data_IF_109169880001
#
_entry.id   IF_109169880001
#
_cell.length_a   1.000
_cell.length_b   1.000
_cell.length_c   1.000
_cell.angle_alpha   90.00
_cell.angle_beta   90.00
_cell.angle_gamma   90.00
#
_symmetry.space_group_name_H-M   'P 1'
#
loop_
_entity.id
_entity.type
_entity.pdbx_description
1 polymer ?
#
# COMPACT_ATOMS: atom_id res chain seq x y z
N UNK A 1 -13.11 30.62 -17.43
CA UNK A 1 -13.46 30.11 -16.52
C UNK A 1 -14.06 30.00 -14.97
N UNK A 2 -13.85 31.55 -14.72
CA UNK A 2 -13.98 32.02 -13.31
C UNK A 2 -15.21 32.70 -13.58
N UNK A 3 -15.36 33.21 -14.44
CA UNK A 3 -16.73 34.21 -14.40
C UNK A 3 -18.14 33.29 -14.68
N UNK A 4 -19.33 34.22 -14.68
CA UNK A 4 -20.43 33.28 -14.65
C UNK A 4 -20.68 32.94 -16.14
N UNK A 5 -20.65 33.14 -17.01
CA UNK A 5 -20.89 32.47 -18.14
C UNK A 5 -19.31 30.92 -18.53
N UNK A 6 -18.67 31.44 -17.79
CA UNK A 6 -17.35 30.01 -18.13
C UNK A 6 -17.07 29.37 -16.90
N UNK A 7 -18.56 29.19 -15.72
CA UNK A 7 -19.10 28.09 -14.94
C UNK A 7 -19.11 26.61 -15.24
N UNK A 8 -19.79 27.32 -17.03
CA UNK A 8 -20.32 25.46 -17.38
C UNK A 8 -18.85 24.92 -17.61
N UNK A 9 -17.91 25.98 -18.72
CA UNK A 9 -16.63 25.58 -19.28
C UNK A 9 -15.37 24.85 -17.51
N UNK A 10 -15.66 25.47 -16.89
CA UNK A 10 -14.79 24.93 -15.60
C UNK A 10 -15.76 23.20 -14.84
N UNK A 11 -16.66 23.35 -15.23
CA UNK A 11 -17.24 22.23 -14.78
C UNK A 11 -16.78 20.95 -15.71
N UNK A 12 -17.39 21.02 -17.08
CA UNK A 12 -17.01 20.50 -18.43
C UNK A 12 -14.90 19.81 -18.06
N UNK A 13 -14.64 21.57 -18.64
CA UNK A 13 -12.95 21.35 -18.73
C UNK A 13 -12.03 20.98 -17.22
N UNK A 14 -12.78 21.47 -16.08
CA UNK A 14 -11.47 21.24 -15.19
C UNK A 14 -12.15 19.48 -14.32
N UNK A 15 -13.47 19.65 -14.20
CA UNK A 15 -14.32 18.81 -13.07
C UNK A 15 -14.60 17.15 -13.85
N UNK A 16 -15.46 17.41 -15.24
CA UNK A 16 -15.33 15.84 -15.96
C UNK A 16 -13.98 15.45 -16.77
N UNK A 17 -13.34 16.08 -17.74
CA UNK A 17 -12.01 16.04 -18.11
C UNK A 17 -10.81 15.25 -16.91
N UNK A 18 -11.14 16.22 -15.47
CA UNK A 18 -10.15 15.93 -14.50
C UNK A 18 -8.84 16.24 -14.68
N UNK A 19 -8.81 18.10 -15.75
CA UNK A 19 -7.72 18.46 -16.34
C UNK A 19 -6.10 19.09 -14.60
N UNK A 20 -5.32 18.80 -15.28
CA UNK A 20 -4.17 19.51 -14.83
C UNK A 20 -3.70 20.58 -14.77
N UNK A 21 -3.18 21.22 -13.96
CA UNK A 21 -2.89 22.53 -14.41
C UNK A 21 -2.15 22.78 -15.24
N UNK A 22 -1.13 21.71 -15.93
CA UNK A 22 -0.08 21.90 -16.81
C UNK A 22 -0.58 21.87 -17.86
N UNK A 23 -2.16 20.83 -18.18
CA UNK A 23 -2.16 20.40 -19.35
C UNK A 23 -3.27 22.03 -19.60
N UNK A 24 -4.12 22.56 -18.59
CA UNK A 24 -4.63 23.95 -18.45
C UNK A 24 -3.71 24.74 -19.20
N UNK A 25 -2.51 25.15 -18.37
CA UNK A 25 -1.20 26.13 -19.10
C UNK A 25 -1.31 25.69 -20.72
N UNK A 26 -0.92 24.61 -20.77
CA UNK A 26 -0.31 23.83 -22.54
C UNK A 26 -1.90 24.17 -23.28
N UNK A 27 -3.37 24.14 -22.80
CA UNK A 27 -4.50 24.64 -23.57
C UNK A 27 -4.69 26.35 -23.81
N UNK A 28 -4.38 26.63 -22.73
CA UNK A 28 -4.46 28.45 -22.98
C UNK A 28 -3.20 28.92 -22.64
N UNK A 29 -2.37 28.82 -23.69
CA UNK A 29 -0.54 29.29 -23.94
C UNK A 29 -0.65 30.92 -23.87
N UNK A 30 -2.02 31.70 -23.35
CA UNK A 30 -1.77 32.80 -23.29
C UNK A 30 -1.72 33.35 -21.60
N UNK A 31 -1.85 32.19 -21.19
CA UNK A 31 -2.06 32.28 -19.97
C UNK A 31 -0.90 31.68 -19.62
N UNK A 32 0.18 32.41 -18.77
CA UNK A 32 2.03 32.61 -18.78
C UNK A 32 1.96 33.10 -16.88
N UNK A 33 1.43 32.74 -15.93
CA UNK A 33 1.53 33.02 -14.82
C UNK A 33 3.35 33.06 -14.30
N UNK A 34 4.29 33.96 -13.73
CA UNK A 34 4.79 33.80 -13.46
C UNK A 34 5.89 33.23 -12.28
N UNK A 35 6.15 32.57 -12.93
CA UNK A 35 6.63 30.98 -11.86
C UNK A 35 6.75 31.58 -10.26
N UNK A 36 6.66 32.00 -9.65
CA UNK A 36 7.86 32.63 -8.36
C UNK A 36 5.57 32.91 -7.89
N UNK A 37 4.39 33.17 -8.85
CA UNK A 37 3.06 33.19 -8.05
C UNK A 37 2.42 31.67 -7.81
N UNK A 38 3.12 30.80 -9.05
CA UNK A 38 3.06 28.90 -8.96
C UNK A 38 3.38 28.87 -7.91
N UNK A 39 4.81 29.19 -7.59
CA UNK A 39 5.32 28.37 -6.24
C UNK A 39 4.96 28.80 -5.23
N UNK A 40 4.09 29.98 -4.99
CA UNK A 40 3.75 30.45 -3.94
C UNK A 40 2.16 29.55 -3.66
N UNK A 41 1.42 29.98 -4.77
CA UNK A 41 -0.13 29.15 -4.88
C UNK A 41 -0.50 27.70 -5.08
N UNK A 42 0.59 26.32 -5.61
CA UNK A 42 1.05 25.10 -5.16
C UNK A 42 1.24 24.98 -4.18
N UNK A 43 0.64 23.53 -3.67
CA UNK A 43 0.84 22.99 -2.64
C UNK A 43 2.13 22.34 -2.79
N UNK A 44 2.79 22.13 -1.67
CA UNK A 44 4.01 21.11 -1.87
C UNK A 44 3.43 19.86 -2.19
N UNK A 45 4.67 19.03 -2.91
CA UNK A 45 4.03 17.49 -3.29
C UNK A 45 4.18 16.52 -1.86
N UNK A 46 2.81 16.24 -1.02
CA UNK A 46 2.93 15.74 0.22
C UNK A 46 3.54 13.90 -0.11
N UNK A 47 3.91 13.58 1.24
CA UNK A 47 4.78 12.55 0.97
C UNK A 47 3.23 11.20 1.14
N UNK A 48 3.55 9.75 0.09
CA UNK A 48 2.65 9.07 0.47
C UNK A 48 3.50 8.10 1.31
N UNK A 49 2.16 7.08 2.62
CA UNK A 49 2.64 6.67 3.00
C UNK A 49 1.87 5.35 3.45
N UNK A 50 3.26 3.94 3.37
CA UNK A 50 3.21 2.60 3.31
C UNK A 50 3.35 1.87 4.71
N UNK A 51 2.72 1.34 4.41
CA UNK A 51 2.74 0.56 6.14
C UNK A 51 3.60 -0.52 5.91
N UNK A 52 4.78 -0.54 6.35
CA UNK A 52 5.89 -1.71 6.09
C UNK A 52 5.39 -2.99 6.53
N UNK A 53 6.11 -4.20 5.65
CA UNK A 53 5.70 -5.56 5.55
C UNK A 53 6.69 -6.76 6.11
N UNK A 54 7.56 -5.65 6.86
CA UNK A 54 9.11 -6.10 6.87
C UNK A 54 9.13 -5.85 8.84
N UNK A 55 9.85 -6.96 9.56
CA UNK A 55 10.22 -6.39 10.73
C UNK A 55 11.48 -6.26 11.00
N UNK A 56 11.93 -5.38 11.63
CA UNK A 56 13.78 -4.85 11.44
C UNK A 56 14.64 -5.98 12.17
N UNK A 57 13.71 -6.64 13.24
CA UNK A 57 14.08 -8.28 14.06
C UNK A 57 14.87 -9.28 13.31
N UNK A 58 14.53 -9.20 11.71
CA UNK A 58 14.25 -10.53 10.96
C UNK A 58 16.37 -10.13 11.02
N UNK A 59 16.88 -11.29 10.41
CA UNK A 59 18.18 -11.11 10.22
C UNK A 59 18.54 -10.55 9.04
N UNK A 60 17.85 -10.93 7.91
CA UNK A 60 17.32 -10.24 6.64
C UNK A 60 17.04 -9.07 6.46
N UNK A 61 16.47 -8.66 7.87
CA UNK A 61 15.27 -7.22 7.24
C UNK A 61 16.04 -5.66 8.07
N UNK A 62 16.91 -6.43 8.95
CA UNK A 62 17.95 -4.81 9.34
C UNK A 62 18.33 -4.24 8.09
N UNK A 63 18.57 -4.61 6.80
CA UNK A 63 19.00 -3.36 5.98
C UNK A 63 17.63 -3.47 4.89
N UNK A 64 16.66 -3.77 4.89
CA UNK A 64 15.69 -3.73 3.95
C UNK A 64 14.27 -3.47 4.66
N UNK A 65 13.46 -3.34 3.48
CA UNK A 65 12.18 -2.28 4.22
C UNK A 65 11.27 -2.44 3.46
N UNK A 66 10.42 -3.67 3.42
CA UNK A 66 9.21 -4.33 1.89
C UNK A 66 8.20 -3.48 2.47
N UNK A 67 7.24 -2.97 1.59
CA UNK A 67 6.01 -2.49 1.68
C UNK A 67 4.95 -3.03 0.51
N UNK A 68 3.90 -2.97 0.94
CA UNK A 68 2.75 -3.50 -1.03
C UNK A 68 2.06 -2.17 -1.07
N UNK A 69 2.20 -2.04 -2.74
CA UNK A 69 1.38 -0.75 -3.23
C UNK A 69 0.19 -1.47 -4.59
N UNK A 70 -0.52 -0.62 -4.31
CA UNK A 70 -1.18 -0.99 -5.82
C UNK A 70 -0.93 0.27 -7.16
N UNK A 71 -0.80 0.11 -8.14
CA UNK A 71 -0.57 0.52 -9.19
C UNK A 71 -2.36 1.69 -8.99
N UNK A 72 -2.27 2.99 -9.28
CA UNK A 72 -3.69 3.39 -9.23
C UNK A 72 -3.48 3.98 -10.50
N UNK A 73 -4.63 3.49 -11.04
CA UNK A 73 -5.30 4.24 -12.33
C UNK A 73 -6.86 4.52 -12.66
N UNK A 74 -7.40 5.12 -13.01
CA UNK A 74 -8.74 5.75 -13.13
C UNK A 74 -9.20 6.63 -14.08
N UNK A 75 -10.55 6.09 -14.88
CA UNK A 75 -10.66 6.65 -15.80
C UNK A 75 -11.77 8.21 -15.15
N UNK A 76 -11.71 9.07 -15.77
CA UNK A 76 -12.43 10.36 -15.66
C UNK A 76 -13.61 10.16 -15.66
N UNK A 77 -14.93 11.25 -15.87
CA UNK A 77 -16.22 10.89 -15.97
C UNK A 77 -16.05 11.32 -17.80
N UNK A 78 -14.78 12.28 -18.28
CA UNK A 78 -15.04 12.19 -19.80
C UNK A 78 -14.49 10.71 -20.57
N UNK A 79 -13.88 10.07 -19.65
CA UNK A 79 -13.39 8.98 -20.17
C UNK A 79 -11.87 9.11 -20.62
N UNK A 80 -10.83 10.13 -19.88
CA UNK A 80 -9.42 10.24 -19.73
C UNK A 80 -8.77 9.41 -18.80
N UNK A 81 -8.12 8.49 -19.35
CA UNK A 81 -7.12 7.36 -18.35
C UNK A 81 -6.21 8.67 -17.64
N UNK A 82 -6.06 8.07 -16.35
CA UNK A 82 -5.66 8.87 -15.41
C UNK A 82 -4.62 7.91 -14.61
N UNK A 83 -3.19 8.13 -14.06
CA UNK A 83 -2.46 7.28 -13.16
C UNK A 83 -2.14 8.13 -11.88
N UNK A 84 -1.81 7.47 -11.32
CA UNK A 84 -1.41 7.58 -9.60
C UNK A 84 -0.02 7.92 -9.66
N UNK A 85 0.56 9.33 -9.41
CA UNK A 85 1.75 9.95 -9.46
C UNK A 85 2.96 8.82 -9.08
N UNK A 86 2.74 8.69 -7.84
CA UNK A 86 3.71 7.87 -6.66
C UNK A 86 3.61 6.50 -7.06
N UNK A 87 2.46 5.98 -7.21
CA UNK A 87 2.52 4.59 -7.94
C UNK A 87 3.27 4.15 -8.80
N UNK A 88 2.85 4.90 -10.40
CA UNK A 88 3.01 4.53 -11.26
C UNK A 88 5.06 4.80 -11.56
N UNK A 89 5.40 6.22 -11.03
CA UNK A 89 6.95 6.10 -10.70
C UNK A 89 7.26 4.82 -9.93
N UNK A 90 7.05 4.90 -8.13
CA UNK A 90 7.35 2.98 -7.80
C UNK A 90 7.31 2.37 -8.53
N UNK A 91 6.14 1.77 -9.19
CA UNK A 91 6.30 0.81 -10.63
C UNK A 91 7.36 0.66 -12.07
N UNK A 92 7.37 1.76 -12.26
CA UNK A 92 8.50 2.00 -12.95
C UNK A 92 10.03 1.73 -12.53
N UNK A 93 10.37 2.41 -11.08
CA UNK A 93 11.83 1.95 -10.89
C UNK A 93 11.85 0.82 -10.01
N UNK A 94 10.72 -0.37 -9.61
CA UNK A 94 10.24 -1.75 -9.58
C UNK A 94 11.31 -2.01 -10.92
N UNK A 95 10.43 -1.80 -12.18
CA UNK A 95 11.08 -2.39 -13.82
C UNK A 95 12.23 -2.19 -13.55
N UNK A 96 12.71 -1.09 -13.25
CA UNK A 96 14.41 -0.68 -14.35
C UNK A 96 15.39 -1.52 -13.03
N UNK A 97 14.71 -1.87 -11.90
CA UNK A 97 15.83 -2.61 -11.33
C UNK A 97 15.81 -4.31 -11.55
N UNK A 98 14.25 -4.84 -12.41
CA UNK A 98 14.22 -6.45 -12.29
C UNK A 98 14.74 -6.03 -13.64
N UNK A 99 14.83 -4.99 -14.32
CA UNK A 99 15.68 -5.51 -15.61
C UNK A 99 16.94 -5.53 -15.86
N UNK A 100 17.58 -4.80 -15.02
CA UNK A 100 19.02 -4.23 -15.08
C UNK A 100 19.54 -5.30 -13.73
N UNK A 101 19.15 -6.11 -13.06
CA UNK A 101 20.19 -6.75 -11.87
C UNK A 101 20.87 -6.06 -11.35
N UNK A 102 20.78 -4.53 -11.47
CA UNK A 102 21.42 -3.89 -10.34
C UNK A 102 20.72 -3.07 -9.48
N UNK A 103 21.20 -2.92 -7.76
CA UNK A 103 20.16 -2.31 -7.20
C UNK A 103 20.69 -0.84 -7.31
N UNK A 104 21.94 -0.25 -8.03
CA UNK A 104 22.55 0.92 -8.07
C UNK A 104 22.04 1.74 -8.23
N UNK A 105 20.77 1.86 -9.13
CA UNK A 105 20.70 3.44 -9.56
C UNK A 105 19.48 4.31 -9.50
N UNK A 106 18.98 3.49 -8.74
CA UNK A 106 17.34 4.26 -8.08
C UNK A 106 17.23 4.18 -6.72
N UNK A 107 17.06 5.40 -6.42
CA UNK A 107 17.01 6.04 -5.21
C UNK A 107 15.72 6.21 -5.15
N UNK A 108 15.05 6.77 -3.64
CA UNK A 108 14.04 6.61 -3.54
C UNK A 108 14.10 7.11 -1.88
N UNK A 109 13.69 8.87 -1.85
CA UNK A 109 13.77 9.49 -0.47
C UNK A 109 12.64 9.32 0.10
N UNK A 110 12.89 8.79 1.52
CA UNK A 110 11.70 7.85 2.48
C UNK A 110 12.35 8.61 3.43
N UNK A 111 11.07 8.59 4.69
CA UNK A 111 11.68 8.67 6.08
C UNK A 111 10.01 8.15 6.50
N UNK A 112 10.94 7.03 8.18
CA UNK A 112 9.79 6.45 8.91
C UNK A 112 8.83 7.57 9.49
N UNK A 113 7.54 7.03 9.98
CA UNK A 113 6.92 7.82 10.74
C UNK A 113 5.89 6.78 11.11
N UNK A 114 6.42 7.01 12.78
CA UNK A 114 6.28 5.97 13.92
C UNK A 114 4.69 5.58 14.19
N UNK A 115 3.99 5.22 14.38
CA UNK A 115 2.30 4.56 14.27
C UNK A 115 2.05 4.34 16.09
N UNK A 116 1.96 5.39 16.96
CA UNK A 116 2.08 4.79 18.28
C UNK A 116 0.66 4.10 18.51
N UNK A 117 -0.65 4.17 17.88
CA UNK A 117 -1.72 3.57 18.54
C UNK A 117 -1.32 1.95 17.20
N UNK A 118 -1.18 1.89 16.23
CA UNK A 118 -1.10 0.81 15.32
C UNK A 118 -0.13 0.00 15.55
N UNK A 119 0.41 -1.22 16.44
CA UNK A 119 0.99 -2.08 16.76
C UNK A 119 0.52 -3.26 17.20
N UNK A 120 1.82 -3.93 17.48
CA UNK A 120 1.68 -5.67 18.08
C UNK A 120 1.52 -5.28 19.55
N UNK A 121 1.04 -5.88 20.24
CA UNK A 121 0.57 -5.54 22.14
C UNK A 121 1.90 -6.34 22.19
N UNK A 122 2.20 -5.64 23.79
CA UNK A 122 3.89 -5.92 23.98
C UNK A 122 3.68 -7.44 24.47
N UNK A 123 2.94 -7.79 25.30
CA UNK A 123 2.92 -8.93 25.68
C UNK A 123 2.24 -10.29 24.27
N UNK A 124 2.90 -11.13 23.86
CA UNK A 124 3.02 -11.72 23.07
C UNK A 124 1.90 -13.12 23.56
N UNK A 125 1.88 -13.20 24.01
CA UNK A 125 0.16 -13.93 24.39
C UNK A 125 -1.28 -13.41 24.28
N UNK A 126 -1.05 -12.03 23.99
CA UNK A 126 -2.40 -11.66 24.04
C UNK A 126 -2.84 -12.03 22.08
N UNK A 127 -4.09 -12.54 22.32
CA UNK A 127 -4.82 -12.39 21.17
C UNK A 127 -5.20 -11.42 20.61
N UNK A 128 -4.98 -11.53 19.17
CA UNK A 128 -5.27 -10.52 17.72
C UNK A 128 -6.02 -10.91 16.81
N UNK A 129 -7.13 -10.25 16.41
CA UNK A 129 -7.89 -10.33 15.20
C UNK A 129 -7.26 -9.12 14.53
N UNK A 130 -6.77 -9.76 13.33
CA UNK A 130 -5.89 -8.40 11.83
C UNK A 130 -6.96 -8.67 10.58
N UNK A 131 -7.67 -7.75 10.07
CA UNK A 131 -8.41 -7.37 8.94
C UNK A 131 -7.22 -7.04 8.00
N UNK A 132 -6.91 -6.98 7.32
CA UNK A 132 -6.31 -6.85 5.79
C UNK A 132 -6.74 -7.06 4.58
N UNK A 133 -7.65 -6.47 3.76
CA UNK A 133 -7.98 -7.07 2.35
C UNK A 133 -7.20 -6.29 1.70
N UNK A 134 -6.55 -7.00 0.75
CA UNK A 134 -5.79 -6.21 -0.53
C UNK A 134 -4.36 -6.46 0.03
N UNK A 135 -3.95 -5.09 -0.16
CA UNK A 135 -2.83 -4.39 -0.11
C UNK A 135 -2.39 -3.81 2.32
N UNK A 136 -3.76 -4.25 2.49
CA UNK A 136 -3.77 -4.04 3.54
C UNK A 136 -3.37 -4.78 4.20
N UNK A 137 -2.73 -6.08 4.20
CA UNK A 137 -2.14 -7.46 4.48
C UNK A 137 -0.88 -7.37 4.78
N UNK A 138 -0.23 -6.34 4.06
CA UNK A 138 1.57 -5.52 4.60
C UNK A 138 1.83 -5.70 5.58
N UNK A 139 1.19 -5.01 6.52
CA UNK A 139 1.38 -4.79 7.96
C UNK A 139 1.24 -6.48 9.08
N UNK A 140 0.52 -6.43 8.33
CA UNK A 140 0.09 -8.31 8.92
C UNK A 140 1.10 -9.38 8.80
N UNK A 141 1.76 -9.08 7.61
CA UNK A 141 2.95 -9.45 7.22
C UNK A 141 4.37 -9.88 8.45
N UNK A 142 4.45 -8.37 8.44
CA UNK A 142 5.59 -7.64 9.24
C UNK A 142 4.89 -8.30 10.56
N UNK A 143 3.69 -8.20 10.99
CA UNK A 143 3.81 -8.32 12.52
C UNK A 143 3.69 -10.43 12.53
N UNK A 144 3.50 -11.02 11.48
CA UNK A 144 4.08 -12.30 11.59
C UNK A 144 5.42 -13.05 11.88
N UNK A 145 6.48 -12.15 10.83
CA UNK A 145 7.57 -12.12 11.11
C UNK A 145 7.90 -11.64 12.38
N UNK A 146 7.55 -10.71 13.27
CA UNK A 146 8.06 -9.88 14.19
C UNK A 146 7.90 -10.96 15.20
N UNK A 147 6.77 -11.54 15.22
CA UNK A 147 6.92 -13.04 16.59
C UNK A 147 7.53 -13.76 16.54
N UNK A 148 7.70 -14.44 14.67
CA UNK A 148 8.79 -15.56 14.56
C UNK A 148 10.01 -14.81 15.22
N UNK A 149 10.51 -13.94 14.84
CA UNK A 149 11.93 -13.24 15.23
C UNK A 149 12.08 -13.17 16.64
N UNK A 150 11.35 -12.63 17.13
CA UNK A 150 10.95 -12.68 18.49
C UNK A 150 10.96 -14.05 19.54
N UNK A 151 10.69 -15.12 18.98
CA UNK A 151 10.61 -16.43 19.45
C UNK A 151 12.12 -17.41 19.27
N UNK A 152 12.46 -17.16 17.80
CA UNK A 152 14.00 -17.28 17.46
C UNK A 152 14.52 -16.64 19.23
N UNK A 153 14.64 -15.50 19.07
CA UNK A 153 15.51 -14.53 19.71
C UNK A 153 15.57 -15.18 21.31
N UNK A 154 14.36 -15.27 22.00
CA UNK A 154 14.18 -16.13 23.02
C UNK A 154 14.22 -18.01 23.41
N UNK A 155 15.02 -18.25 22.04
CA UNK A 155 15.31 -19.88 22.15
C UNK A 155 13.79 -20.38 22.50
N UNK A 156 12.33 -19.92 22.11
CA UNK A 156 11.29 -20.39 22.24
C UNK A 156 10.61 -21.17 21.51
N UNK A 157 10.06 -22.44 21.28
CA UNK A 157 9.50 -23.16 20.18
C UNK A 157 7.81 -22.45 20.19
N UNK A 158 7.72 -22.33 19.31
CA UNK A 158 6.68 -21.72 18.81
C UNK A 158 5.81 -22.46 18.07
N UNK A 159 4.64 -23.06 18.72
CA UNK A 159 3.65 -22.00 19.53
C UNK A 159 3.92 -23.02 20.99
N UNK A 160 4.50 -22.11 21.88
CA UNK A 160 4.39 -22.79 23.27
C UNK A 160 3.19 -22.03 24.01
N UNK A 161 2.73 -23.07 24.63
CA UNK A 161 1.48 -23.00 25.15
C UNK A 161 0.95 -21.65 25.45
N UNK A 162 0.29 -20.95 25.18
CA UNK A 162 -0.10 -19.87 25.95
C UNK A 162 0.27 -18.69 25.26
N UNK A 163 1.06 -18.72 24.20
CA UNK A 163 1.21 -17.13 23.36
C UNK A 163 0.33 -17.25 22.10
N UNK A 164 -0.22 -15.34 22.36
CA UNK A 164 -1.45 -15.04 21.47
C UNK A 164 -1.44 -16.25 20.07
N UNK A 165 -2.70 -16.29 19.74
CA UNK A 165 -2.75 -16.22 18.84
C UNK A 165 -3.85 -15.18 18.05
N UNK A 166 -2.51 -15.33 16.83
CA UNK A 166 -3.10 -14.17 15.97
C UNK A 166 -3.74 -14.79 14.47
N UNK A 167 -5.09 -13.98 14.55
CA UNK A 167 -6.02 -14.55 13.41
C UNK A 167 -5.98 -13.56 12.37
N UNK A 168 -5.93 -13.75 11.12
CA UNK A 168 -5.38 -12.79 10.24
C UNK A 168 -6.81 -13.03 8.86
N UNK A 169 -7.85 -12.44 8.87
CA UNK A 169 -8.84 -12.08 7.78
C UNK A 169 -8.27 -11.33 6.56
N UNK A 170 -7.77 -12.64 5.38
CA UNK A 170 -7.35 -11.92 4.33
C UNK A 170 -8.35 -11.97 3.34
N UNK A 171 -8.44 -10.57 2.25
CA UNK A 171 -9.56 -10.49 1.46
C UNK A 171 -9.03 -10.32 0.17
N UNK A 172 -8.90 -10.57 -0.96
CA UNK A 172 -8.55 -10.25 -2.34
C UNK A 172 -9.79 -10.67 -3.46
N UNK A 173 -9.64 -10.60 -4.54
CA UNK A 173 -10.64 -10.64 -5.48
C UNK A 173 -10.51 -12.03 -6.04
N UNK A 174 -9.45 -12.38 -6.16
CA UNK A 174 -9.30 -14.19 -7.43
C UNK A 174 -8.19 -14.17 -6.63
N UNK A 175 -7.89 -15.59 -6.09
CA UNK A 175 -7.17 -16.50 -5.18
C UNK A 175 -5.82 -16.37 -5.87
N UNK A 176 -5.97 -16.39 -7.39
CA UNK A 176 -4.89 -17.51 -7.86
C UNK A 176 -3.59 -16.23 -8.46
N UNK A 177 -4.32 -14.87 -8.73
CA UNK A 177 -3.79 -13.59 -8.54
C UNK A 177 -3.52 -12.28 -8.10
N UNK A 178 -4.28 -12.32 -7.08
CA UNK A 178 -4.19 -11.04 -6.29
C UNK A 178 -3.69 -11.72 -4.78
N UNK A 179 -3.39 -12.53 -4.05
CA UNK A 179 -3.23 -13.27 -3.04
C UNK A 179 -1.69 -12.83 -2.72
N UNK A 180 -1.48 -12.05 -2.35
CA UNK A 180 -0.19 -10.96 -2.12
C UNK A 180 0.10 -11.73 -0.60
N UNK A 181 1.66 -11.94 -0.97
CA UNK A 181 2.27 -12.84 0.15
C UNK A 181 1.51 -14.17 0.67
N UNK A 182 1.18 -14.79 -0.27
CA UNK A 182 0.75 -16.22 0.25
C UNK A 182 1.64 -16.82 0.62
N UNK A 183 2.64 -17.54 0.24
CA UNK A 183 3.99 -17.88 0.76
C UNK A 183 4.41 -17.80 2.49
N UNK A 184 4.68 -16.38 2.58
CA UNK A 184 5.01 -15.83 3.54
C UNK A 184 3.64 -16.15 4.83
N UNK A 185 2.80 -15.85 4.51
CA UNK A 185 1.22 -15.99 5.23
C UNK A 185 1.02 -17.69 5.65
N UNK A 186 1.53 -18.51 4.27
CA UNK A 186 1.14 -20.03 4.83
C UNK A 186 2.20 -20.20 5.84
N UNK A 187 3.63 -20.01 5.53
CA UNK A 187 4.92 -20.54 6.25
C UNK A 187 4.71 -19.50 7.66
N UNK A 188 4.05 -18.85 7.76
CA UNK A 188 3.26 -18.37 9.10
C UNK A 188 2.49 -19.30 10.12
N UNK A 189 1.42 -19.53 9.04
CA UNK A 189 0.61 -21.00 10.12
C UNK A 189 1.50 -22.08 10.15
N UNK A 190 2.11 -22.11 9.55
CA UNK A 190 3.26 -23.21 9.63
C UNK A 190 4.11 -22.96 10.54
N UNK A 191 4.62 -22.28 10.60
CA UNK A 191 5.68 -21.74 11.84
C UNK A 191 4.53 -21.02 13.17
N UNK A 192 3.37 -21.02 13.32
CA UNK A 192 2.66 -21.25 14.40
C UNK A 192 2.42 -19.65 14.71
N UNK A 193 3.36 -18.87 14.31
CA UNK A 193 3.32 -17.05 14.73
C UNK A 193 1.77 -16.59 14.13
N UNK A 194 0.90 -16.74 12.53
CA UNK A 194 -0.83 -17.18 12.43
C UNK A 194 -1.12 -18.21 13.05
N UNK A 195 -1.91 -18.20 14.44
CA UNK A 195 -2.70 -19.53 14.83
C UNK A 195 -4.07 -19.84 13.32
N UNK A 196 -4.64 -18.86 12.80
CA UNK A 196 -5.34 -18.71 11.32
C UNK A 196 -5.18 -17.97 10.27
N UNK A 197 -5.49 -18.63 9.46
CA UNK A 197 -5.79 -17.85 8.36
C UNK A 197 -7.23 -17.85 7.62
N UNK A 198 -7.70 -16.90 7.79
CA UNK A 198 -8.82 -16.88 7.29
C UNK A 198 -9.25 -16.46 5.56
N UNK A 199 -9.23 -16.68 4.31
CA UNK A 199 -9.48 -15.89 3.28
C UNK A 199 -10.60 -15.71 2.60
N UNK A 200 -10.78 -15.18 2.21
CA UNK A 200 -12.22 -14.15 1.25
C UNK A 200 -11.69 -13.68 -0.18
N UNK A 201 -12.42 -14.77 -1.18
CA UNK A 201 -11.90 -14.11 -2.74
C UNK A 201 -13.92 -13.68 -3.16
N UNK A 202 -13.54 -12.18 -3.29
CA UNK A 202 -14.69 -11.87 -4.05
C UNK A 202 -15.13 -11.85 -5.20
N UNK A 203 -14.22 -12.54 -6.18
CA UNK A 203 -14.64 -12.89 -7.85
C UNK A 203 -14.33 -14.05 -8.04
N UNK A 204 -14.22 -14.97 -7.44
CA UNK A 204 -14.31 -16.41 -7.92
C UNK A 204 -15.77 -16.95 -7.80
N UNK A 205 -16.58 -16.48 -7.43
CA UNK A 205 -18.00 -17.25 -7.22
C UNK A 205 -19.05 -16.00 -7.81
N UNK A 206 -20.55 -16.42 -8.10
CA UNK A 206 -20.78 -15.18 -8.48
C UNK A 206 -21.55 -14.69 -7.46
N UNK A 207 -21.76 -15.25 -6.31
CA UNK A 207 -21.94 -14.63 -4.52
C UNK A 207 -20.44 -13.94 -4.25
N UNK A 208 -20.52 -12.59 -4.47
CA UNK A 208 -19.64 -11.76 -3.62
C UNK A 208 -19.19 -11.96 -2.33
N UNK A 209 -17.81 -12.31 -1.89
CA UNK A 209 -17.58 -12.88 -0.37
C UNK A 209 -15.98 -12.22 -0.61
N UNK A 210 -16.60 -11.48 1.17
CA UNK A 210 -15.50 -10.30 1.48
C UNK A 210 -15.63 -10.42 2.67
N UNK A 211 -14.51 -10.27 3.57
CA UNK A 211 -14.06 -10.77 4.77
C UNK A 211 -14.49 -10.78 5.68
N UNK A 212 -15.81 -9.79 6.15
CA UNK A 212 -17.25 -9.86 6.66
C UNK A 212 -17.86 -10.62 6.63
N UNK A 213 -17.67 -11.89 5.88
CA UNK A 213 -18.69 -12.68 5.74
C UNK A 213 -18.16 -14.44 5.96
N UNK A 214 -17.25 -13.64 6.96
CA UNK A 214 -16.30 -15.13 7.09
C UNK A 214 -15.85 -14.96 8.89
#
# INVERSE_FOLDING_TARGET
LTTKEGKADYATVVLEEGLTLLELLGRYPSCAPPLGLLLELLPPLMPRYYSLSTTPLAAAGASSLGFAFTVVEWTTPAGVARQGLATTQLAALASSVAADGSSGSAALCCFLKPTPSFRLPEAPETPCILIGPGTGVAPFVGFAQHRLAQAEAEGAEWPAAGRGKLTLYFGCRHEAKDFLYREELEAAVGGGALGRLVTAFSRETAEKVYVQHR
#
